data_IF_848989369810
#
_entry.id   IF_848989369810
#
_cell.length_a   1.000
_cell.length_b   1.000
_cell.length_c   1.000
_cell.angle_alpha   90.00
_cell.angle_beta   90.00
_cell.angle_gamma   90.00
#
_symmetry.space_group_name_H-M   'P 1'
#
loop_
_entity.id
_entity.type
_entity.pdbx_description
1 polymer ?
#
# COMPACT_ATOMS: atom_id res chain seq x y z
N UNK A 1 6.01 14.67 10.60
CA UNK A 1 6.07 15.88 9.41
C UNK A 1 6.84 15.75 7.97
N UNK A 2 6.15 14.35 7.33
CA UNK A 2 7.04 13.75 6.03
C UNK A 2 6.11 13.74 5.41
N UNK A 3 4.49 14.07 5.45
CA UNK A 3 3.64 13.18 4.44
C UNK A 3 2.95 14.84 3.78
N UNK A 4 3.60 15.74 3.94
CA UNK A 4 2.81 17.03 3.17
C UNK A 4 3.58 17.24 2.14
N UNK A 5 4.82 17.08 1.78
CA UNK A 5 5.50 17.23 0.69
C UNK A 5 4.66 16.47 -0.65
N UNK A 6 4.28 15.26 -0.67
CA UNK A 6 3.76 14.68 -1.30
C UNK A 6 2.80 14.44 -1.78
N UNK A 7 1.64 15.23 -1.34
CA UNK A 7 0.42 15.98 -1.62
C UNK A 7 0.21 17.18 -2.40
N UNK A 8 1.32 18.08 -2.38
CA UNK A 8 0.97 19.76 -2.97
C UNK A 8 1.53 19.84 -4.32
N UNK A 9 2.68 18.71 -4.47
CA UNK A 9 3.32 18.30 -5.70
C UNK A 9 2.43 17.96 -6.93
N UNK A 10 1.33 17.28 -6.57
CA UNK A 10 0.22 16.11 -7.68
C UNK A 10 -0.39 17.64 -8.64
N UNK A 11 -0.18 19.07 -8.60
CA UNK A 11 -1.41 19.37 -9.43
C UNK A 11 -0.59 20.02 -10.41
N UNK A 12 0.08 19.37 -11.68
CA UNK A 12 -0.08 19.73 -12.99
C UNK A 12 1.41 19.61 -13.83
N UNK A 13 2.41 20.01 -12.26
CA UNK A 13 3.62 20.95 -13.33
C UNK A 13 4.82 20.00 -12.93
N UNK A 14 4.49 18.93 -11.94
CA UNK A 14 5.94 18.72 -10.96
C UNK A 14 5.65 16.82 -11.08
N UNK A 15 5.29 16.22 -12.51
CA UNK A 15 5.25 14.97 -12.28
C UNK A 15 6.06 14.14 -12.94
N UNK A 16 6.66 14.99 -13.71
CA UNK A 16 7.74 14.60 -14.63
C UNK A 16 8.77 14.46 -13.72
N UNK A 17 9.36 16.12 -12.76
CA UNK A 17 10.23 16.06 -12.28
C UNK A 17 9.95 14.81 -10.90
N UNK A 18 8.97 14.66 -10.23
CA UNK A 18 8.68 13.78 -9.44
C UNK A 18 9.22 12.84 -9.78
N UNK A 19 9.24 11.62 -11.37
CA UNK A 19 9.54 10.61 -11.66
C UNK A 19 11.11 10.54 -11.87
N UNK A 20 11.84 11.50 -12.17
CA UNK A 20 13.13 12.06 -11.92
C UNK A 20 13.55 11.79 -10.84
N UNK A 21 12.70 12.66 -10.06
CA UNK A 21 13.79 12.56 -8.56
C UNK A 21 13.70 10.94 -7.97
N UNK A 22 12.27 10.62 -7.96
CA UNK A 22 11.92 9.04 -7.54
C UNK A 22 13.38 8.30 -8.06
N UNK A 23 13.80 8.23 -9.28
CA UNK A 23 14.45 7.59 -10.16
C UNK A 23 15.60 8.01 -9.57
N UNK A 24 16.26 9.14 -9.53
CA UNK A 24 17.43 9.91 -8.95
C UNK A 24 18.06 8.77 -7.55
N UNK A 25 16.85 9.43 -6.30
CA UNK A 25 16.84 9.06 -5.40
C UNK A 25 16.40 7.45 -4.98
N UNK A 26 15.88 6.78 -6.16
CA UNK A 26 16.40 5.39 -6.02
C UNK A 26 17.51 4.64 -5.87
N UNK A 27 18.20 5.34 -7.13
CA UNK A 27 19.45 4.54 -7.45
C UNK A 27 20.81 5.41 -5.86
N UNK A 28 20.48 6.86 -5.44
CA UNK A 28 21.35 6.87 -4.44
C UNK A 28 20.64 5.91 -2.94
N UNK A 29 19.44 5.52 -3.00
CA UNK A 29 19.29 4.63 -1.99
C UNK A 29 20.05 3.37 -1.77
N UNK A 30 19.75 2.90 -3.40
CA UNK A 30 20.67 1.61 -3.62
C UNK A 30 22.55 1.42 -2.97
N UNK A 31 22.55 2.85 -4.07
CA UNK A 31 23.94 3.04 -3.76
C UNK A 31 24.35 3.42 -2.39
N UNK A 32 23.87 3.80 -1.35
CA UNK A 32 24.10 3.98 -0.06
C UNK A 32 23.49 2.84 0.91
N UNK A 33 23.18 1.35 0.28
CA UNK A 33 22.36 0.52 1.06
C UNK A 33 21.46 1.10 1.90
N UNK A 34 20.76 1.97 1.49
CA UNK A 34 19.54 2.31 2.41
C UNK A 34 18.14 2.13 2.19
N UNK A 35 17.98 1.02 2.71
CA UNK A 35 17.13 0.08 2.38
C UNK A 35 15.69 0.93 2.73
N UNK A 36 15.69 1.61 4.17
CA UNK A 36 14.26 2.07 4.35
C UNK A 36 14.26 3.49 3.18
N UNK A 37 15.32 3.81 2.97
CA UNK A 37 14.65 5.09 1.60
C UNK A 37 14.30 4.04 0.22
N UNK A 38 14.76 3.33 -0.11
CA UNK A 38 14.42 2.68 -1.09
C UNK A 38 13.38 1.83 -1.34
N UNK A 39 12.38 1.41 0.18
CA UNK A 39 11.41 0.82 0.08
C UNK A 39 10.53 1.93 -0.07
N UNK A 40 10.41 2.94 0.98
CA UNK A 40 10.02 4.40 1.13
C UNK A 40 10.14 5.02 -0.39
N UNK A 41 10.67 4.83 -1.30
CA UNK A 41 10.88 5.69 -2.60
C UNK A 41 9.74 4.84 -3.69
N UNK A 42 10.33 3.18 -3.42
CA UNK A 42 9.52 2.47 -4.17
C UNK A 42 7.72 2.63 -3.58
N UNK A 43 7.16 2.56 -2.78
CA UNK A 43 5.65 3.03 -2.09
C UNK A 43 5.62 4.81 -2.93
N UNK A 44 6.12 5.05 -3.18
CA UNK A 44 5.84 6.47 -3.59
C UNK A 44 5.99 5.93 -5.33
N UNK A 45 6.40 5.63 -5.76
CA UNK A 45 6.66 5.07 -7.17
C UNK A 45 5.34 4.52 -7.41
N UNK A 46 4.97 3.67 -6.52
CA UNK A 46 3.67 3.15 -6.85
C UNK A 46 2.56 4.10 -6.55
N UNK A 47 2.40 5.01 -5.61
CA UNK A 47 1.69 5.84 -5.29
C UNK A 47 1.45 6.82 -6.98
N UNK A 48 2.73 7.45 -7.61
CA UNK A 48 2.32 8.24 -8.59
C UNK A 48 2.28 7.54 -9.97
N UNK A 49 2.47 5.92 -10.13
CA UNK A 49 2.02 5.29 -10.82
C UNK A 49 0.67 4.82 -11.00
N UNK A 50 -0.03 5.10 -9.80
CA UNK A 50 -1.33 4.79 -9.97
C UNK A 50 -2.08 5.87 -10.38
N UNK A 51 -1.85 7.28 -9.63
CA UNK A 51 -1.87 8.14 -9.94
C UNK A 51 -2.11 8.90 -11.84
N UNK A 52 -1.00 8.23 -12.52
CA UNK A 52 -0.71 8.45 -13.83
C UNK A 52 -1.56 7.30 -14.66
N UNK A 53 -2.44 6.19 -13.83
CA UNK A 53 -2.88 5.25 -14.35
C UNK A 53 -1.80 3.97 -15.08
N UNK A 54 -0.99 4.02 -14.95
CA UNK A 54 0.31 3.13 -15.37
C UNK A 54 0.02 2.09 -13.97
N UNK A 55 -0.62 1.03 -13.88
CA UNK A 55 -1.27 -0.31 -13.41
C UNK A 55 0.11 -1.08 -13.09
N UNK A 56 0.94 -1.23 -14.13
CA UNK A 56 1.87 -2.48 -14.20
C UNK A 56 3.06 -2.16 -13.62
N UNK A 57 3.31 -1.08 -13.33
CA UNK A 57 4.70 0.24 -13.07
C UNK A 57 3.92 -0.07 -11.01
N UNK A 58 2.89 0.53 -10.95
CA UNK A 58 2.15 0.48 -9.67
C UNK A 58 2.01 -0.61 -8.67
N UNK A 59 1.55 -1.65 -9.28
CA UNK A 59 1.56 -3.19 -8.73
C UNK A 59 3.07 -3.39 -8.78
N UNK A 60 3.88 -3.56 -9.04
CA UNK A 60 5.66 -4.01 -9.66
C UNK A 60 6.30 -3.31 -8.30
N UNK A 61 5.76 -2.13 -8.25
CA UNK A 61 7.00 -1.10 -7.30
C UNK A 61 6.33 -1.54 -5.89
N UNK A 62 5.16 -1.69 -5.73
CA UNK A 62 4.55 -1.57 -4.35
C UNK A 62 4.72 -3.15 -3.90
N UNK A 63 4.82 -4.59 -5.01
CA UNK A 63 5.23 -5.84 -4.21
C UNK A 63 6.62 -5.45 -4.17
N UNK A 64 7.57 -4.74 -4.55
CA UNK A 64 9.27 -4.96 -4.26
C UNK A 64 9.43 -3.99 -2.65
N UNK A 65 8.66 -2.73 -2.97
CA UNK A 65 8.43 -1.95 -1.39
C UNK A 65 7.74 -3.15 0.01
N UNK A 66 6.45 -3.39 -0.35
CA UNK A 66 6.14 -4.92 0.56
C UNK A 66 7.03 -5.85 1.15
N UNK A 67 7.96 -6.39 -0.05
CA UNK A 67 9.22 -7.41 -0.14
C UNK A 67 10.29 -6.78 0.79
N UNK A 68 10.27 -5.35 0.40
CA UNK A 68 12.03 -5.03 1.22
C UNK A 68 11.20 -4.53 2.66
N UNK A 69 9.95 -4.10 3.09
CA UNK A 69 9.70 -3.51 4.36
C UNK A 69 9.45 -4.98 5.28
N UNK A 70 9.16 -5.71 4.62
CA UNK A 70 8.81 -7.34 4.96
C UNK A 70 10.24 -7.69 5.64
N UNK A 71 11.33 -7.73 5.02
CA UNK A 71 12.54 -8.58 4.77
C UNK A 71 13.35 -7.26 6.23
N UNK A 72 13.40 -6.40 6.15
CA UNK A 72 13.98 -5.41 7.10
C UNK A 72 13.22 -4.71 7.73
N UNK A 73 11.64 -5.56 8.42
CA UNK A 73 11.15 -5.56 9.64
C UNK A 73 10.16 -4.21 9.20
N UNK A 74 10.58 -2.90 8.90
CA UNK A 74 9.72 -1.80 8.33
C UNK A 74 8.29 -1.67 8.63
N UNK A 75 7.53 -1.97 9.60
CA UNK A 75 6.19 -2.32 9.86
C UNK A 75 5.60 -1.13 9.59
N UNK A 76 5.85 -0.12 10.12
CA UNK A 76 5.16 1.30 9.64
C UNK A 76 4.90 1.08 7.95
N UNK A 77 5.83 1.42 7.08
CA UNK A 77 6.05 0.98 5.76
C UNK A 77 5.04 -0.34 5.14
N UNK A 78 5.48 -1.24 6.02
CA UNK A 78 4.49 -2.55 5.68
C UNK A 78 2.80 -1.81 5.63
N UNK A 79 2.61 -1.62 7.08
CA UNK A 79 0.99 -0.67 7.12
C UNK A 79 0.44 -0.29 5.78
N UNK A 80 1.28 0.64 5.24
CA UNK A 80 1.15 1.85 4.60
C UNK A 80 1.07 1.01 2.72
N UNK A 81 1.88 0.27 2.60
CA UNK A 81 1.82 -0.93 1.53
C UNK A 81 0.55 -1.25 1.35
N UNK A 82 -0.33 -1.95 2.79
CA UNK A 82 -1.44 -2.46 2.40
C UNK A 82 -2.24 -1.96 2.57
N UNK A 83 -2.15 -0.70 3.02
CA UNK A 83 -3.96 0.47 3.03
C UNK A 83 -3.47 0.69 1.53
N UNK A 84 -2.39 1.26 0.95
CA UNK A 84 -2.48 1.46 -0.69
C UNK A 84 -2.82 0.34 -1.36
N UNK A 85 -2.45 -0.88 -1.31
CA UNK A 85 -3.08 -1.42 -1.96
C UNK A 85 -4.79 -1.72 -1.65
N UNK A 86 -4.87 -2.14 -0.64
CA UNK A 86 -6.85 -1.85 -0.18
C UNK A 86 -7.11 -0.99 -0.81
N UNK A 87 -6.69 0.13 -1.45
CA UNK A 87 -7.37 1.13 -1.64
C UNK A 87 -7.45 1.12 -3.20
N UNK A 88 -6.75 0.47 -3.83
CA UNK A 88 -6.79 0.34 -5.38
C UNK A 88 -7.71 -0.84 -5.80
N UNK A 89 -7.65 -2.16 -4.92
CA UNK A 89 -8.11 -3.28 -4.94
C UNK A 89 -9.83 -2.76 -4.80
N UNK A 90 -10.10 -2.00 -3.64
CA UNK A 90 -11.56 -1.20 -3.95
C UNK A 90 -12.23 -0.85 -4.69
N UNK A 91 -11.17 0.32 -5.42
CA UNK A 91 -11.77 0.47 -6.78
C UNK A 91 -11.74 -0.37 -7.37
N UNK A 92 -11.04 -1.29 -7.72
CA UNK A 92 -11.60 -2.45 -9.28
C UNK A 92 -12.64 -3.47 -8.76
N UNK A 93 -13.27 -3.15 -7.08
CA UNK A 93 -14.43 -3.56 -7.06
C UNK A 93 -14.42 -4.52 -5.76
N UNK A 94 -13.35 -5.26 -5.72
CA UNK A 94 -12.92 -6.05 -4.84
C UNK A 94 -12.75 -5.65 -3.36
N UNK A 95 -14.09 -5.31 -2.74
CA UNK A 95 -14.11 -4.84 -1.28
C UNK A 95 -13.54 -5.46 -0.42
N UNK A 96 -13.76 -6.99 -0.38
CA UNK A 96 -13.98 -7.68 0.36
C UNK A 96 -11.95 -8.14 0.36
N UNK A 97 -11.59 -8.12 -0.80
CA UNK A 97 -10.00 -8.57 -0.31
C UNK A 97 -9.59 -7.33 -0.25
N UNK A 98 -9.97 -6.03 -0.53
CA UNK A 98 -9.70 -4.89 0.06
C UNK A 98 -9.61 -4.65 1.82
N UNK A 99 -11.13 -5.05 2.31
CA UNK A 99 -11.17 -5.29 3.91
C UNK A 99 -10.09 -6.09 4.33
N UNK A 100 -9.42 -7.50 3.18
CA UNK A 100 -8.83 -8.03 4.29
C UNK A 100 -7.63 -7.36 4.46
N UNK A 101 -7.13 -6.70 3.21
CA UNK A 101 -5.54 -5.86 3.35
C UNK A 101 -5.69 -4.90 4.83
N UNK A 102 -6.64 -4.46 5.12
CA UNK A 102 -7.11 -3.60 6.06
C UNK A 102 -6.96 -4.39 7.48
N UNK A 103 -7.57 -5.49 7.68
CA UNK A 103 -7.49 -6.41 8.82
C UNK A 103 -6.03 -6.62 8.67
N UNK A 104 -4.94 -7.47 8.16
CA UNK A 104 -4.05 -7.67 8.38
C UNK A 104 -2.95 -6.34 8.35
N UNK A 105 -3.14 -5.04 8.22
CA UNK A 105 -2.61 -4.02 9.18
C UNK A 105 -2.55 -3.79 10.46
N UNK A 106 -4.09 -4.44 11.06
CA UNK A 106 -4.21 -4.15 12.46
C UNK A 106 -3.46 -5.44 12.55
N UNK A 107 -3.34 -6.65 12.08
CA UNK A 107 -2.32 -7.95 12.44
C UNK A 107 -0.87 -7.15 12.55
N UNK A 108 -0.19 -6.51 11.69
CA UNK A 108 0.81 -6.08 11.69
C UNK A 108 1.05 -4.67 13.29
N UNK A 109 0.15 -4.48 13.46
CA UNK A 109 0.00 -3.02 14.31
C UNK A 109 0.07 -4.25 15.78
N UNK A 110 -0.53 -5.11 16.02
CA UNK A 110 -1.00 -5.82 17.00
C UNK A 110 0.24 -6.75 17.29
N UNK A 111 1.20 -7.34 16.73
CA UNK A 111 2.57 -7.90 16.68
C UNK A 111 3.50 -6.99 17.02
N UNK A 112 3.52 -6.11 16.55
CA UNK A 112 4.68 -5.05 17.35
C UNK A 112 4.58 -4.07 17.98
N UNK A 113 3.30 -3.76 18.64
CA UNK A 113 3.02 -3.07 19.90
C UNK A 113 2.71 -1.22 19.37
N UNK A 114 2.44 -1.13 17.89
CA UNK A 114 2.20 0.07 17.43
C UNK A 114 1.03 0.17 17.23
N UNK A 115 0.90 1.57 17.46
CA UNK A 115 0.04 2.10 17.62
C UNK A 115 -0.09 3.46 16.18
N UNK A 116 -1.26 3.17 15.91
CA UNK A 116 -1.20 3.99 14.55
C UNK A 116 -1.13 5.05 15.12
N UNK A 117 -0.87 6.11 14.09
CA UNK A 117 -1.04 7.72 14.07
C UNK A 117 -2.31 8.01 13.67
N UNK A 118 -3.09 9.07 14.79
CA UNK A 118 -4.28 9.26 14.83
C UNK A 118 -4.93 9.43 12.89
N UNK A 119 -4.29 10.04 12.31
CA UNK A 119 -4.10 10.44 10.61
C UNK A 119 -4.46 9.01 10.30
N UNK A 120 -3.95 7.88 10.31
CA UNK A 120 -4.07 6.48 9.46
C UNK A 120 -4.84 5.87 10.16
N UNK A 121 -5.25 5.63 11.47
CA UNK A 121 -6.36 5.16 12.19
C UNK A 121 -7.48 6.12 11.73
N UNK A 122 -7.73 6.99 11.61
CA UNK A 122 -8.89 7.49 10.46
C UNK A 122 -8.83 7.29 9.52
N UNK A 123 -8.29 7.41 8.57
CA UNK A 123 -8.34 6.88 7.03
C UNK A 123 -8.80 4.91 7.20
N UNK A 124 -8.52 4.26 7.71
CA UNK A 124 -8.73 3.14 7.46
C UNK A 124 -10.26 3.20 8.07
N UNK A 125 -10.85 3.89 9.58
CA UNK A 125 -11.91 3.47 10.04
C UNK A 125 -12.94 4.26 9.04
N UNK A 126 -12.64 5.79 8.20
CA UNK A 126 -13.20 6.42 7.05
C UNK A 126 -13.49 5.09 5.85
N UNK A 127 -12.69 4.27 5.36
CA UNK A 127 -12.76 3.37 4.27
C UNK A 127 -13.63 2.38 4.44
N UNK A 128 -13.64 1.99 5.52
CA UNK A 128 -14.57 0.80 5.78
C UNK A 128 -15.93 1.40 6.43
N UNK A 129 -15.76 2.55 6.59
CA UNK A 129 -17.59 2.47 6.73
C UNK A 129 -17.74 2.99 5.65
N UNK A 130 -17.40 3.76 4.72
CA UNK A 130 -17.54 4.07 3.35
C UNK A 130 -18.13 2.56 2.32
N UNK A 131 -17.52 1.63 2.47
CA UNK A 131 -17.44 0.55 2.01
C UNK A 131 -18.46 -0.16 2.11
N UNK A 132 -18.55 -0.09 4.28
CA UNK A 132 -20.01 -0.86 4.41
C UNK A 132 -21.08 -0.31 4.24
N UNK A 133 -21.34 0.90 3.67
CA UNK A 133 -22.41 1.69 3.61
C UNK A 133 -22.83 1.05 2.01
N UNK A 134 -21.78 0.74 1.23
CA UNK A 134 -21.58 0.44 0.04
C UNK A 134 -22.10 -0.26 -0.67
N UNK A 135 -21.47 -1.78 0.01
CA UNK A 135 -21.27 -3.17 -0.35
C UNK A 135 -22.32 -3.73 0.92
N UNK A 136 -22.46 -3.38 1.56
CA UNK A 136 -23.10 -4.28 3.55
C UNK A 136 -21.99 -4.75 3.98
N UNK A 137 -22.42 -4.36 4.92
CA UNK A 137 -21.56 -4.56 6.53
C UNK A 137 -20.61 -5.99 6.82
N UNK A 138 -21.54 -6.92 6.57
CA UNK A 138 -21.33 -8.15 6.78
C UNK A 138 -20.21 -8.85 5.64
N UNK A 139 -20.01 -8.28 4.79
CA UNK A 139 -18.58 -8.78 3.75
C UNK A 139 -17.46 -7.91 3.81
N UNK A 140 -17.59 -6.66 4.19
CA UNK A 140 -16.57 -6.04 4.97
C UNK A 140 -16.07 -6.31 6.22
N UNK A 141 -17.14 -6.81 7.06
CA UNK A 141 -16.53 -7.24 8.39
C UNK A 141 -15.87 -9.02 8.47
N UNK A 142 -16.45 -10.00 7.33
CA UNK A 142 -15.42 -11.29 7.33
C UNK A 142 -14.13 -10.46 6.71
N UNK A 143 -14.49 -10.10 5.64
CA UNK A 143 -13.03 -9.59 5.02
C UNK A 143 -11.96 -8.91 5.92
N UNK A 144 -12.33 -7.80 6.81
CA UNK A 144 -11.67 -7.56 7.78
C UNK A 144 -11.02 -8.55 9.06
N UNK A 145 -12.22 -9.29 9.27
CA UNK A 145 -11.65 -10.55 10.26
C UNK A 145 -10.69 -11.35 10.30
N UNK A 146 -10.95 -11.92 8.48
CA UNK A 146 -9.98 -12.77 7.66
C UNK A 146 -7.91 -12.11 7.96
N UNK A 147 -8.62 -10.71 7.73
CA UNK A 147 -7.24 -10.27 7.25
C UNK A 147 -6.64 -10.01 8.58
N UNK A 148 -7.31 -9.80 10.20
CA UNK A 148 -6.95 -9.64 11.04
C UNK A 148 -6.63 -11.16 11.95
N UNK A 149 -6.80 -12.06 11.52
CA UNK A 149 -6.06 -13.31 11.82
C UNK A 149 -5.16 -14.06 11.20
N UNK A 150 -4.89 -13.31 10.56
CA UNK A 150 -3.52 -13.53 9.20
C UNK A 150 -1.90 -13.19 10.20
N UNK A 151 -1.14 -14.36 10.10
CA UNK A 151 -0.02 -13.94 10.80
C UNK A 151 0.81 -12.80 9.53
N UNK A 152 1.84 -12.27 9.85
CA UNK A 152 2.77 -11.17 9.18
C UNK A 152 3.16 -11.47 8.09
N UNK A 153 3.61 -12.98 7.63
CA UNK A 153 3.84 -13.65 7.07
C UNK A 153 3.08 -14.09 5.60
N UNK A 154 1.79 -14.38 6.21
CA UNK A 154 0.87 -14.58 5.55
C UNK A 154 -0.08 -13.75 4.84
N UNK A 155 -0.18 -12.43 5.63
CA UNK A 155 -0.65 -10.67 4.98
C UNK A 155 0.19 -10.33 4.00
N UNK A 156 1.85 -10.64 4.30
CA UNK A 156 2.68 -10.22 3.03
C UNK A 156 2.29 -10.72 1.71
N UNK A 157 2.45 -12.61 1.80
CA UNK A 157 1.87 -13.24 1.10
C UNK A 157 0.69 -12.83 -0.19
N UNK A 158 -0.26 -12.71 1.19
CA UNK A 158 -1.60 -12.39 0.24
C UNK A 158 -1.27 -11.12 -0.32
N UNK A 159 -0.69 -10.13 -0.14
CA UNK A 159 -0.78 -8.78 -0.51
C UNK A 159 0.41 -8.84 -1.80
N UNK A 160 1.25 -9.98 -1.72
CA UNK A 160 2.46 -10.00 -2.75
C UNK A 160 1.60 -11.08 -3.81
N UNK A 161 0.38 -11.70 -4.19
CA UNK A 161 -0.73 -12.25 -4.67
C UNK A 161 -1.65 -11.55 -5.11
N UNK A 162 -2.09 -10.39 -4.71
CA UNK A 162 -2.66 -9.54 -4.86
C UNK A 162 -1.88 -8.89 -6.07
N UNK A 163 -1.26 -8.31 -5.81
CA UNK A 163 -0.16 -7.37 -6.97
C UNK A 163 0.03 -8.38 -8.00
N UNK A 164 0.54 -9.67 -8.27
CA UNK A 164 0.73 -10.53 -8.99
C UNK A 164 -0.27 -10.70 -9.75
N UNK A 165 -2.15 -10.78 -9.49
CA UNK A 165 -2.93 -11.20 -9.97
C UNK A 165 -3.71 -9.21 -11.05
N UNK A 166 -3.40 -8.48 -10.06
CA UNK A 166 -3.47 -7.29 -11.09
C UNK A 166 -2.49 -6.80 -11.68
N UNK A 167 -1.10 -7.69 -12.10
CA UNK A 167 -0.13 -7.55 -12.91
C UNK A 167 -0.80 -8.03 -14.49
N UNK A 168 -0.92 -9.27 -14.14
CA UNK A 168 -1.65 -10.42 -15.07
C UNK A 168 -2.62 -9.96 -15.73
N UNK A 169 -3.96 -9.43 -15.08
CA UNK A 169 -4.80 -8.53 -16.04
C UNK A 169 -4.26 -7.28 -16.71
N UNK A 170 -3.52 -6.69 -16.03
CA UNK A 170 -2.92 -5.53 -16.91
C UNK A 170 -2.03 -5.86 -18.44
N UNK A 171 -1.57 -7.27 -17.98
CA UNK A 171 -0.61 -7.44 -19.62
C UNK A 171 -1.57 -7.94 -20.45
N UNK A 172 -2.83 -8.94 -19.95
CA UNK A 172 -3.28 -9.58 -21.12
C UNK A 172 -4.76 -8.61 -21.07
N UNK A 173 -5.65 -7.99 -20.83
CA UNK A 173 -6.17 -7.35 -21.21
C UNK A 173 -6.11 -6.16 -22.22
#
# INVERSE_FOLDING_TARGET
TCVNWGYAALEMGQLETAHERLAEGLTLARLLGNQLAEATILLNHAELAFAQEEPQTAYSSLARSVTLAHKEHFSSLLCNCFYRLAQEVAKAGDVKRAANLLGATQRVQREHQMRLEARDAGRITRALALWRTQHGATLIDDGFAVGATMSVTEAVAHALQVCQEQLHFAING
#
